data_IF_520546547400
#
_entry.id   IF_520546547400
#
_cell.length_a   1.000
_cell.length_b   1.000
_cell.length_c   1.000
_cell.angle_alpha   90.00
_cell.angle_beta   90.00
_cell.angle_gamma   90.00
#
_symmetry.space_group_name_H-M   'P 1'
#
loop_
_entity.id
_entity.type
_entity.pdbx_description
1 polymer ?
#
# COMPACT_ATOMS: atom_id res chain seq x y z
N UNK A 1 -5.22 -13.59 -14.31
CA UNK A 1 -6.70 -13.79 -13.36
C UNK A 1 -6.43 -14.79 -12.58
N UNK A 2 -6.84 -14.12 -10.87
CA UNK A 2 -6.35 -14.87 -9.28
C UNK A 2 -7.24 -16.63 -9.88
N UNK A 3 -6.45 -17.48 -9.51
CA UNK A 3 -6.87 -18.83 -9.25
C UNK A 3 -8.25 -19.13 -8.24
N UNK A 4 -8.82 -20.34 -8.14
CA UNK A 4 -9.59 -20.75 -7.24
C UNK A 4 -9.07 -20.46 -5.85
N UNK A 5 -7.91 -21.22 -6.36
CA UNK A 5 -7.25 -21.33 -4.47
C UNK A 5 -6.87 -19.63 -3.98
N UNK A 6 -6.31 -19.14 -4.95
CA UNK A 6 -5.76 -17.57 -4.73
C UNK A 6 -7.52 -16.59 -4.06
N UNK A 7 -8.54 -17.15 -4.69
CA UNK A 7 -9.78 -16.50 -4.33
C UNK A 7 -10.18 -16.68 -2.86
N UNK A 8 -10.13 -18.36 -2.73
CA UNK A 8 -10.92 -18.62 -1.55
C UNK A 8 -9.56 -18.25 -0.38
N UNK A 9 -8.49 -18.98 -0.37
CA UNK A 9 -7.39 -18.10 0.48
C UNK A 9 -6.85 -17.12 0.88
N UNK A 10 -6.80 -15.93 0.04
CA UNK A 10 -6.40 -14.86 -0.31
C UNK A 10 -7.35 -13.26 0.18
N UNK A 11 -7.97 -13.28 1.20
CA UNK A 11 -8.28 -11.77 1.26
C UNK A 11 -7.55 -10.35 0.60
N UNK A 12 -8.28 -9.73 0.04
CA UNK A 12 -7.89 -8.86 -0.62
C UNK A 12 -8.92 -7.49 0.01
N UNK A 13 -8.51 -6.69 0.39
CA UNK A 13 -8.77 -5.63 1.31
C UNK A 13 -9.72 -4.58 0.07
N UNK A 14 -10.97 -3.69 0.32
CA UNK A 14 -11.47 -2.97 -0.02
C UNK A 14 -9.70 -1.74 -0.46
N UNK A 15 -9.31 -1.64 0.44
CA UNK A 15 -8.55 -0.15 0.58
C UNK A 15 -7.28 -0.88 -0.12
N UNK A 16 -6.94 -1.94 -0.24
CA UNK A 16 -5.74 -2.32 -1.26
C UNK A 16 -6.43 -2.24 -2.64
N UNK A 17 -7.87 -2.90 -2.92
CA UNK A 17 -8.25 -3.01 -4.50
C UNK A 17 -8.31 -1.48 -4.72
N UNK A 18 -8.70 -0.02 -3.92
CA UNK A 18 -8.78 1.36 -3.96
C UNK A 18 -7.72 1.57 -4.62
N UNK A 19 -6.27 0.84 -3.62
CA UNK A 19 -4.96 1.64 -3.92
C UNK A 19 -4.50 1.13 -5.33
N UNK A 20 -4.63 -0.21 -5.74
CA UNK A 20 -4.63 -0.52 -6.98
C UNK A 20 -4.87 0.41 -8.11
N UNK A 21 -6.12 0.80 -8.00
CA UNK A 21 -6.79 2.04 -8.90
C UNK A 21 -6.11 3.10 -8.77
N UNK A 22 -6.78 3.74 -7.84
CA UNK A 22 -5.22 5.11 -7.39
C UNK A 22 -3.86 4.81 -8.50
N UNK A 23 -3.36 4.04 -8.12
CA UNK A 23 -1.83 3.67 -9.33
C UNK A 23 -1.81 4.06 -10.07
N UNK A 24 -3.11 3.14 -10.92
CA UNK A 24 -3.01 3.71 -12.10
C UNK A 24 -3.83 4.88 -12.55
N UNK A 25 -4.61 5.50 -11.82
CA UNK A 25 -4.91 7.43 -11.71
C UNK A 25 -3.65 8.03 -11.52
N UNK A 26 -2.51 7.73 -11.00
CA UNK A 26 -1.33 8.73 -10.49
C UNK A 26 -0.31 8.41 -11.59
N UNK A 27 -0.25 7.50 -12.67
CA UNK A 27 0.08 7.01 -13.50
C UNK A 27 -0.47 7.94 -15.14
N UNK A 28 -1.58 7.59 -14.76
CA UNK A 28 -2.03 8.78 -16.34
C UNK A 28 -1.59 10.10 -16.23
N UNK A 29 -1.51 10.84 -14.89
CA UNK A 29 -1.01 12.22 -14.35
C UNK A 29 0.48 12.31 -14.24
N UNK A 30 1.25 11.41 -14.24
CA UNK A 30 2.23 11.53 -13.72
C UNK A 30 3.15 12.19 -14.93
N UNK A 31 3.83 13.47 -14.54
CA UNK A 31 4.86 14.20 -15.33
C UNK A 31 5.81 12.94 -16.33
N UNK A 32 6.17 11.59 -15.27
CA UNK A 32 7.48 10.98 -15.93
C UNK A 32 6.90 10.00 -17.20
N UNK A 33 5.01 9.94 -17.57
CA UNK A 33 4.64 9.41 -17.79
C UNK A 33 3.95 9.71 -19.39
N UNK A 34 4.13 8.99 -20.35
CA UNK A 34 3.52 9.92 -22.19
C UNK A 34 2.18 9.61 -22.22
N UNK A 35 2.09 11.34 -22.12
CA UNK A 35 0.01 10.92 -21.57
C UNK A 35 -0.64 10.13 -23.09
N UNK A 36 0.50 10.39 -24.50
CA UNK A 36 -0.57 10.13 -25.71
C UNK A 36 -0.09 8.44 -26.16
N UNK A 37 0.91 7.68 -25.45
CA UNK A 37 1.31 6.43 -25.23
C UNK A 37 0.34 5.92 -24.00
N UNK A 38 0.10 6.59 -23.13
CA UNK A 38 -0.85 6.54 -21.80
C UNK A 38 -0.37 5.18 -21.34
N UNK A 39 -1.07 4.54 -20.15
CA UNK A 39 -1.23 3.46 -19.10
C UNK A 39 -1.85 2.63 -20.06
N UNK A 40 -1.13 1.50 -19.72
CA UNK A 40 -1.64 0.16 -20.80
C UNK A 40 -3.42 -0.10 -19.60
N UNK A 41 -3.99 -0.93 -19.94
CA UNK A 41 -5.23 -0.93 -18.99
C UNK A 41 -4.90 -2.58 -18.52
N UNK A 42 -4.09 -3.14 -19.27
CA UNK A 42 -3.16 -4.44 -18.33
C UNK A 42 -2.54 -4.11 -16.81
N UNK A 43 -2.56 -2.65 -16.66
CA UNK A 43 -1.63 -2.62 -15.64
C UNK A 43 -2.27 -3.14 -14.65
N UNK A 44 -3.28 -2.74 -14.46
CA UNK A 44 -4.16 -3.30 -12.96
C UNK A 44 -4.56 -4.74 -12.90
N UNK A 45 -4.55 -5.18 -14.15
CA UNK A 45 -4.62 -7.25 -14.09
C UNK A 45 -3.57 -7.10 -14.01
N UNK A 46 -2.37 -7.03 -14.64
CA UNK A 46 -0.51 -7.29 -14.13
C UNK A 46 -0.28 -7.47 -12.36
N UNK A 47 -0.69 -6.12 -12.33
CA UNK A 47 -0.35 -5.30 -10.70
C UNK A 47 -1.04 -6.08 -9.57
N UNK A 48 -2.69 -6.61 -9.96
CA UNK A 48 -2.96 -7.32 -9.08
C UNK A 48 -2.65 -8.91 -9.05
N UNK A 49 -2.75 -9.32 -10.44
CA UNK A 49 -2.15 -10.95 -10.21
C UNK A 49 -0.63 -11.04 -9.21
N UNK A 50 0.30 -10.21 -9.76
CA UNK A 50 1.43 -9.89 -8.60
C UNK A 50 1.32 -9.64 -7.38
N UNK A 51 0.18 -9.13 -6.78
CA UNK A 51 0.03 -9.10 -5.29
C UNK A 51 -0.86 -10.12 -5.22
N UNK A 52 -1.37 -10.40 -5.87
CA UNK A 52 -2.01 -11.97 -4.92
C UNK A 52 -1.01 -13.04 -4.98
N UNK A 53 -0.20 -13.18 -5.83
CA UNK A 53 1.05 -14.29 -5.99
C UNK A 53 2.24 -13.58 -4.61
N UNK A 54 1.98 -12.14 -4.36
CA UNK A 54 2.97 -11.95 -3.22
C UNK A 54 2.16 -12.27 -2.14
N UNK A 55 1.46 -12.50 -2.24
CA UNK A 55 0.27 -12.93 -0.78
C UNK A 55 0.33 -14.36 -0.71
N UNK A 56 0.52 -15.16 -1.89
CA UNK A 56 0.49 -16.39 -1.77
C UNK A 56 1.77 -17.28 -1.21
N UNK A 57 2.41 -16.65 -1.76
CA UNK A 57 4.11 -16.92 -1.43
C UNK A 57 4.34 -17.05 0.00
N UNK A 58 3.43 -15.84 0.26
CA UNK A 58 3.58 -15.85 2.12
C UNK A 58 3.00 -16.65 2.65
N UNK A 59 1.57 -16.77 2.19
CA UNK A 59 0.68 -18.07 2.96
C UNK A 59 1.79 -19.78 2.82
N UNK A 60 2.25 -19.53 1.47
CA UNK A 60 2.98 -20.99 1.46
C UNK A 60 3.77 -21.09 2.23
N UNK A 61 4.89 -20.18 2.24
CA UNK A 61 6.14 -20.12 3.62
C UNK A 61 5.35 -20.39 4.64
N UNK A 62 5.03 -19.69 5.05
CA UNK A 62 4.26 -19.66 6.53
C UNK A 62 3.49 -21.39 6.55
N UNK A 63 2.79 -21.82 5.93
CA UNK A 63 1.78 -23.23 5.97
C UNK A 63 1.34 -22.89 6.34
N UNK A 64 0.43 -21.13 6.05
CA UNK A 64 -1.25 -20.62 6.59
C UNK A 64 -2.07 -21.76 5.45
N UNK A 65 -3.45 -21.32 5.82
CA UNK A 65 -4.39 -21.89 5.12
C UNK A 65 -5.01 -20.68 4.33
N UNK A 66 -5.15 -19.45 5.44
CA UNK A 66 -5.29 -17.94 4.16
C UNK A 66 -4.91 -17.21 5.10
N UNK A 67 -4.35 -15.73 4.05
CA UNK A 67 -4.01 -14.66 4.41
C UNK A 67 -4.55 -13.33 4.32
N UNK A 68 -4.11 -12.24 4.47
CA UNK A 68 -4.45 -10.79 4.11
C UNK A 68 -3.39 -10.04 3.34
N UNK A 69 -3.67 -9.83 1.89
CA UNK A 69 -2.93 -8.75 1.18
C UNK A 69 -2.72 -7.66 1.75
N UNK A 70 -1.30 -7.28 2.04
CA UNK A 70 -0.71 -6.11 3.03
C UNK A 70 0.26 -4.90 2.08
N UNK A 71 0.20 -4.27 2.67
CA UNK A 71 0.49 -2.93 1.77
C UNK A 71 2.23 -3.28 1.67
N UNK A 72 2.87 -3.68 2.39
CA UNK A 72 4.30 -4.41 1.76
C UNK A 72 4.29 -5.56 0.40
N UNK A 73 3.25 -5.66 0.39
CA UNK A 73 3.07 -7.22 -0.73
C UNK A 73 2.71 -6.00 -2.24
N UNK A 74 2.71 -4.68 -2.31
CA UNK A 74 2.98 -3.91 -3.23
C UNK A 74 4.10 -3.66 -3.83
N UNK A 75 4.98 -3.69 -3.48
CA UNK A 75 6.73 -3.92 -3.81
C UNK A 75 6.74 -4.65 -5.17
N UNK A 76 5.98 -5.77 -4.58
CA UNK A 76 5.65 -6.99 -6.00
C UNK A 76 5.27 -6.30 -7.34
N UNK A 77 4.36 -5.59 -7.42
CA UNK A 77 3.68 -4.83 -8.49
C UNK A 77 5.08 -3.61 -9.45
N UNK A 78 5.92 -3.43 -9.03
CA UNK A 78 7.08 -2.61 -9.51
C UNK A 78 7.08 -3.20 -11.24
N UNK A 79 7.19 -4.57 -11.28
CA UNK A 79 7.49 -4.93 -12.95
C UNK A 79 6.76 -4.56 -13.76
N UNK A 80 5.23 -5.11 -12.86
CA UNK A 80 3.70 -4.73 -13.86
C UNK A 80 3.93 -3.26 -14.20
N UNK A 81 4.45 -2.32 -13.44
CA UNK A 81 4.22 -0.77 -13.61
C UNK A 81 5.11 -0.99 -15.14
N UNK A 82 6.61 -0.87 -14.81
CA UNK A 82 7.83 -1.01 -15.35
C UNK A 82 7.40 -1.46 -16.84
N UNK A 83 6.89 -2.83 -16.62
CA UNK A 83 6.30 -3.09 -18.36
C UNK A 83 5.29 -2.62 -18.82
N UNK A 84 4.61 -1.86 -18.05
CA UNK A 84 2.46 -1.35 -18.71
C UNK A 84 3.25 0.20 -18.92
N UNK A 85 4.25 1.00 -18.50
CA UNK A 85 4.15 2.74 -18.74
C UNK A 85 5.22 3.04 -20.05
N UNK A 86 4.45 4.06 -20.44
CA UNK A 86 6.40 4.47 -21.39
C UNK A 86 6.51 5.69 -21.14
N UNK A 87 7.68 5.77 -20.88
CA UNK A 87 8.35 7.05 -20.17
C UNK A 87 8.81 8.22 -20.87
N UNK A 88 8.69 9.43 -20.41
CA UNK A 88 9.12 10.59 -21.48
C UNK A 88 10.88 10.50 -20.66
N UNK A 89 11.30 11.58 -21.68
CA UNK A 89 13.08 11.76 -21.42
C UNK A 89 13.44 11.55 -19.63
N UNK A 90 12.64 12.85 -19.06
CA UNK A 90 12.98 12.67 -17.86
C UNK A 90 12.67 11.46 -16.91
N UNK A 91 11.48 10.60 -17.52
CA UNK A 91 11.07 9.68 -16.53
C UNK A 91 12.18 8.26 -16.79
N UNK A 92 13.18 8.09 -17.88
CA UNK A 92 13.51 7.41 -18.54
C UNK A 92 15.06 7.51 -17.83
N UNK A 93 15.22 8.89 -17.60
CA UNK A 93 16.89 9.51 -16.42
C UNK A 93 16.61 9.04 -15.35
N UNK A 94 15.11 9.27 -14.77
CA UNK A 94 15.04 8.77 -13.20
C UNK A 94 15.33 7.30 -12.94
N UNK A 95 14.70 6.40 -14.35
CA UNK A 95 14.76 4.98 -14.19
C UNK A 95 13.26 4.60 -13.87
N UNK A 96 12.63 3.28 -14.27
CA UNK A 96 11.27 3.25 -14.37
C UNK A 96 10.95 2.49 -13.27
N UNK A 97 11.96 1.67 -12.00
CA UNK A 97 11.55 1.16 -10.81
C UNK A 97 11.09 2.70 -9.74
N UNK A 98 12.25 3.64 -10.15
CA UNK A 98 12.11 5.05 -9.30
C UNK A 98 10.84 5.45 -9.39
N UNK A 99 10.27 5.67 -10.77
CA UNK A 99 9.25 6.44 -11.16
C UNK A 99 8.01 5.34 -10.91
N UNK A 100 8.08 3.95 -10.56
CA UNK A 100 7.04 2.94 -10.32
C UNK A 100 7.03 3.21 -8.98
N UNK A 101 7.64 3.09 -8.10
CA UNK A 101 7.67 3.39 -6.85
C UNK A 101 7.30 5.00 -6.37
N UNK A 102 7.56 5.91 -6.91
CA UNK A 102 7.30 6.93 -6.83
C UNK A 102 5.64 7.17 -7.12
N UNK A 103 5.02 6.37 -8.22
CA UNK A 103 3.39 6.06 -7.91
C UNK A 103 2.93 5.57 -7.25
N UNK A 104 3.42 4.50 -6.74
CA UNK A 104 2.90 3.71 -5.53
C UNK A 104 2.82 4.94 -4.18
N UNK A 105 3.57 5.59 -3.70
CA UNK A 105 3.70 6.66 -2.88
C UNK A 105 2.75 7.42 -2.92
N UNK A 106 2.86 8.32 -4.09
CA UNK A 106 1.52 8.60 -4.48
C UNK A 106 0.31 8.29 -4.25
N UNK A 107 0.14 7.45 -4.55
CA UNK A 107 -1.18 7.00 -4.40
C UNK A 107 -1.70 6.58 -3.10
N UNK A 108 -1.14 6.45 -2.19
CA UNK A 108 -0.80 5.59 -1.02
C UNK A 108 -0.89 6.64 -0.11
N UNK A 109 -0.33 8.36 -0.21
CA UNK A 109 -0.38 9.80 0.37
C UNK A 109 -1.75 9.87 -0.36
N UNK A 110 -2.22 9.68 -1.58
CA UNK A 110 -3.53 10.21 -1.72
C UNK A 110 -5.03 9.54 -1.10
N UNK A 111 -4.75 8.40 -0.99
CA UNK A 111 -5.98 7.21 0.02
C UNK A 111 -5.49 7.83 1.51
N UNK A 112 -4.33 8.15 1.68
CA UNK A 112 -3.96 8.21 3.15
C UNK A 112 -5.07 9.67 3.56
N UNK A 113 -4.80 10.82 2.93
CA UNK A 113 -5.74 12.04 2.76
C UNK A 113 -6.83 11.66 2.48
N UNK A 114 -7.27 10.94 1.92
CA UNK A 114 -9.08 10.72 1.79
C UNK A 114 -9.81 9.85 3.12
N UNK A 115 -8.69 9.31 3.44
CA UNK A 115 -8.85 8.22 4.60
C UNK A 115 -8.75 8.98 5.71
N UNK A 116 -7.93 9.83 6.17
CA UNK A 116 -7.46 10.85 7.45
C UNK A 116 -7.22 12.09 7.32
N UNK A 117 -7.26 12.81 8.82
CA UNK A 117 -6.80 14.22 8.68
C UNK A 117 -5.57 14.16 7.95
N UNK A 118 -6.07 15.99 7.22
CA UNK A 118 -4.67 16.45 6.42
C UNK A 118 -3.76 16.95 7.53
N UNK A 119 -2.49 16.76 7.41
CA UNK A 119 -1.65 17.22 8.47
C UNK A 119 -1.56 18.64 8.52
N UNK A 120 -1.55 19.34 6.95
CA UNK A 120 -1.23 20.61 7.15
C UNK A 120 -2.62 21.56 7.68
N UNK A 121 -3.82 20.97 7.48
CA UNK A 121 -5.05 22.10 8.01
C UNK A 121 -5.15 21.73 10.05
N UNK A 122 -4.62 20.89 10.18
CA UNK A 122 -3.97 20.65 11.98
C UNK A 122 -3.09 21.62 12.50
N UNK A 123 -1.74 21.52 11.90
CA UNK A 123 -0.72 22.64 11.94
C UNK A 123 -1.35 23.89 12.37
N UNK A 124 -1.61 24.22 11.33
CA UNK A 124 -2.34 25.58 10.93
C UNK A 124 -3.44 25.79 12.22
N UNK A 125 -4.06 25.18 12.89
CA UNK A 125 -5.12 25.40 14.18
C UNK A 125 -4.22 25.24 15.13
N UNK A 126 -2.75 25.20 15.42
CA UNK A 126 -1.84 25.33 16.33
C UNK A 126 -2.53 23.86 17.09
N UNK A 127 -2.97 23.08 17.25
CA UNK A 127 -3.34 21.96 17.88
C UNK A 127 -2.45 20.48 17.94
N UNK A 128 -2.40 19.93 18.77
CA UNK A 128 -1.86 18.53 18.42
C UNK A 128 -2.34 17.97 17.91
N UNK A 129 -1.81 17.22 16.75
CA UNK A 129 -2.26 16.55 16.10
C UNK A 129 -2.54 15.00 15.86
N UNK A 130 -3.26 14.09 15.47
CA UNK A 130 -3.94 12.77 16.23
C UNK A 130 -2.83 11.92 16.00
N UNK A 131 -1.82 12.40 15.27
CA UNK A 131 -0.21 11.35 15.28
C UNK A 131 0.45 11.88 15.82
N UNK A 132 0.42 13.17 16.68
CA UNK A 132 1.68 13.03 17.58
C UNK A 132 2.06 11.72 19.20
N UNK A 133 1.15 11.21 19.13
CA UNK A 133 1.01 10.19 20.10
C UNK A 133 1.94 9.00 19.19
N UNK A 134 1.45 8.67 17.97
CA UNK A 134 2.07 8.19 17.00
C UNK A 134 3.39 8.08 16.82
N UNK A 135 4.34 9.36 16.50
CA UNK A 135 5.18 9.49 16.24
C UNK A 135 5.49 9.40 17.42
N UNK A 136 5.18 9.98 19.01
CA UNK A 136 6.00 9.62 20.02
C UNK A 136 6.20 8.16 20.79
N UNK A 137 5.39 7.13 20.30
CA UNK A 137 5.21 6.16 20.01
C UNK A 137 6.19 5.29 19.25
N UNK A 138 6.35 5.71 18.30
CA UNK A 138 7.86 5.27 17.56
C UNK A 138 9.22 5.74 17.49
N UNK A 139 8.88 6.58 18.15
CA UNK A 139 10.38 7.57 18.69
C UNK A 139 10.85 6.93 19.80
N UNK A 140 10.09 6.68 20.29
CA UNK A 140 10.22 5.81 21.66
C UNK A 140 10.86 4.45 22.00
N UNK A 141 9.98 3.33 20.71
CA UNK A 141 10.29 2.05 20.52
C UNK A 141 10.97 1.85 19.59
N UNK A 142 12.34 2.11 19.57
CA UNK A 142 13.81 1.78 18.79
C UNK A 142 13.43 0.75 17.83
N UNK A 143 13.00 -0.58 18.69
CA UNK A 143 13.44 -1.36 17.81
C UNK A 143 12.00 -2.34 17.95
N UNK A 144 10.92 -1.56 17.20
CA UNK A 144 9.67 -2.06 16.34
C UNK A 144 9.94 -2.40 14.95
N UNK A 145 10.13 -3.42 14.10
CA UNK A 145 9.71 -4.27 13.05
C UNK A 145 9.21 -5.29 12.93
N UNK A 146 7.95 -4.77 11.77
CA UNK A 146 7.28 -5.80 11.11
C UNK A 146 7.93 -6.27 9.64
N UNK A 147 8.14 -7.57 9.94
CA UNK A 147 9.35 -8.44 8.81
C UNK A 147 7.55 -8.71 7.57
N UNK A 148 8.06 -8.69 6.65
CA UNK A 148 7.10 -8.68 5.31
C UNK A 148 6.88 -10.33 5.41
N UNK A 149 7.84 -11.22 6.28
CA UNK A 149 7.45 -12.89 5.62
C UNK A 149 6.81 -13.62 6.49
N UNK A 150 6.65 -12.35 7.81
CA UNK A 150 5.82 -12.92 9.45
C UNK A 150 4.47 -13.27 8.76
N UNK A 151 3.95 -14.12 9.75
CA UNK A 151 2.53 -14.99 9.37
C UNK A 151 1.43 -13.97 9.91
N UNK A 152 0.28 -14.61 9.33
CA UNK A 152 -0.80 -13.46 9.42
C UNK A 152 -1.35 -13.40 10.87
N UNK A 153 -1.32 -14.14 12.25
CA UNK A 153 -0.97 -14.34 13.48
C UNK A 153 -0.24 -13.19 13.87
N UNK A 154 1.00 -13.63 13.82
CA UNK A 154 2.12 -12.41 14.08
C UNK A 154 2.09 -10.91 13.41
N UNK A 155 1.84 -10.88 12.43
CA UNK A 155 1.38 -9.58 11.90
C UNK A 155 0.53 -8.80 12.53
N UNK A 156 -1.31 -9.60 12.89
CA UNK A 156 -1.66 -8.94 13.40
C UNK A 156 -1.49 -8.12 14.94
N UNK A 157 -0.75 -9.45 15.79
CA UNK A 157 -0.61 -9.21 17.27
C UNK A 157 0.46 -7.94 17.40
N UNK A 158 1.83 -7.94 16.17
CA UNK A 158 2.14 -6.57 16.04
C UNK A 158 1.69 -5.20 16.06
N UNK A 159 0.12 -5.67 14.81
CA UNK A 159 -0.05 -4.68 15.00
C UNK A 159 -0.65 -3.56 15.91
N UNK A 160 -1.53 -4.81 16.21
CA UNK A 160 -2.56 -4.51 17.62
C UNK A 160 -1.73 -3.94 18.96
N UNK A 161 -0.59 -4.20 18.76
CA UNK A 161 0.61 -3.75 20.12
C UNK A 161 1.02 -2.09 19.79
N UNK A 162 0.36 -1.36 18.83
CA UNK A 162 0.69 0.15 18.60
C UNK A 162 -0.54 0.35 19.27
N UNK A 163 -0.60 0.71 20.34
CA UNK A 163 -1.43 1.36 21.05
C UNK A 163 -2.22 2.62 20.50
N UNK A 164 -1.11 3.96 20.16
CA UNK A 164 -1.50 4.64 19.67
C UNK A 164 -2.21 4.65 18.08
N UNK A 165 -2.23 3.46 17.44
CA UNK A 165 -2.89 2.85 16.19
C UNK A 165 -4.04 3.03 16.25
N UNK A 166 -4.45 2.08 17.56
CA UNK A 166 -5.05 1.81 17.91
C UNK A 166 -6.41 1.97 18.43
N UNK A 167 -5.66 3.50 18.79
CA UNK A 167 -6.82 4.96 19.73
C UNK A 167 -7.13 5.69 18.22
N UNK A 168 -6.29 5.81 17.19
CA UNK A 168 -6.42 6.14 16.01
C UNK A 168 -7.40 6.00 14.74
N UNK A 169 -7.00 4.71 14.97
CA UNK A 169 -8.23 3.58 13.98
C UNK A 169 -9.75 3.54 14.81
N UNK A 170 -9.78 3.40 16.09
CA UNK A 170 -11.11 3.63 16.60
C UNK A 170 -11.97 4.82 16.64
N UNK A 171 -11.04 5.89 16.39
CA UNK A 171 -11.81 7.37 16.04
C UNK A 171 -12.23 7.52 14.52
N UNK A 172 -11.43 7.18 13.25
CA UNK A 172 -11.53 6.85 12.53
C UNK A 172 -11.58 6.17 11.20
N UNK A 173 -11.70 4.62 11.95
CA UNK A 173 -11.99 3.62 11.37
C UNK A 173 -12.50 2.22 12.53
N UNK A 174 -13.21 2.60 13.12
CA UNK A 174 -13.55 1.26 14.04
C UNK A 174 -13.46 0.00 13.36
N UNK A 175 -14.39 -0.08 11.85
CA UNK A 175 -14.69 -1.18 11.29
C UNK A 175 -13.14 -2.12 11.29
N UNK A 176 -11.72 -1.36 11.28
CA UNK A 176 -10.71 -2.41 10.18
C UNK A 176 -10.30 -2.51 11.78
N UNK A 177 -10.96 -2.56 13.06
CA UNK A 177 -10.34 -3.65 14.46
C UNK A 177 -11.41 -4.56 14.87
N UNK A 178 -12.08 -4.80 13.64
CA UNK A 178 -13.35 -6.02 13.60
C UNK A 178 -12.19 -7.29 13.06
#
# INVERSE_FOLDING_TARGET
KATLSQKENIYLPSLAADLLEEISFEARQSEYIDEKSGVSARLSISALENLLSSAEQRLLRNNESKTTVRLSDFSSIVPAITGKVELVYEGEQEGAEFVANKLIDSAIKTLFEKNFPKIEKLEKQGANTPYDDLVTWFFNESKFEILNGISEKEYKKKLLSIEPLNKLLKEYHPEALK
#
